data_IF_067053234544
#
_entry.id   IF_067053234544
#
_cell.length_a   1.000
_cell.length_b   1.000
_cell.length_c   1.000
_cell.angle_alpha   90.00
_cell.angle_beta   90.00
_cell.angle_gamma   90.00
#
_symmetry.space_group_name_H-M   'P 1'
#
loop_
_entity.id
_entity.type
_entity.pdbx_description
1 polymer ?
#
# COMPACT_ATOMS: atom_id res chain seq x y z
N UNK A 1 -26.80 -22.04 -56.42
CA UNK A 1 -26.12 -22.22 -54.85
C UNK A 1 -24.82 -21.69 -54.13
N UNK A 2 -23.54 -21.46 -55.03
CA UNK A 2 -22.74 -20.53 -54.73
C UNK A 2 -23.01 -18.88 -54.84
N UNK A 3 -24.11 -18.62 -54.98
CA UNK A 3 -24.24 -16.93 -54.41
C UNK A 3 -24.69 -17.14 -52.89
N UNK A 4 -25.95 -18.17 -53.13
CA UNK A 4 -26.41 -18.01 -51.38
C UNK A 4 -25.54 -18.77 -50.18
N UNK A 5 -24.35 -19.24 -50.69
CA UNK A 5 -23.45 -19.63 -50.04
C UNK A 5 -22.17 -18.59 -49.92
N UNK A 6 -22.12 -18.02 -50.68
CA UNK A 6 -20.98 -16.55 -50.25
C UNK A 6 -21.78 -15.45 -49.95
N UNK A 7 -23.08 -15.19 -49.79
CA UNK A 7 -23.41 -14.06 -48.57
C UNK A 7 -23.68 -14.52 -47.00
N UNK A 8 -23.84 -16.04 -47.13
CA UNK A 8 -24.02 -16.51 -46.10
C UNK A 8 -22.32 -16.45 -45.46
N UNK A 9 -21.83 -17.04 -45.67
CA UNK A 9 -20.19 -16.53 -45.35
C UNK A 9 -19.99 -15.14 -44.77
N UNK A 10 -20.21 -14.42 -46.15
CA UNK A 10 -20.28 -12.99 -45.67
C UNK A 10 -21.06 -12.28 -44.27
N UNK A 11 -21.95 -13.07 -44.62
CA UNK A 11 -23.12 -12.63 -43.13
C UNK A 11 -22.65 -12.85 -41.77
N UNK A 12 -21.91 -14.13 -42.09
CA UNK A 12 -20.98 -14.61 -40.54
C UNK A 12 -19.59 -14.04 -40.56
N UNK A 13 -18.98 -13.36 -41.20
CA UNK A 13 -17.65 -12.98 -41.11
C UNK A 13 -18.03 -11.46 -40.60
N UNK A 14 -19.03 -10.47 -41.46
CA UNK A 14 -19.52 -9.52 -40.53
C UNK A 14 -20.02 -9.47 -39.18
N UNK A 15 -20.70 -10.59 -38.78
CA UNK A 15 -21.61 -10.87 -37.24
C UNK A 15 -20.10 -11.42 -36.83
N UNK A 16 -19.11 -11.84 -37.10
CA UNK A 16 -17.99 -12.81 -36.23
C UNK A 16 -17.35 -10.97 -36.08
N UNK A 17 -16.91 -10.17 -36.95
CA UNK A 17 -16.23 -9.04 -36.59
C UNK A 17 -16.93 -8.06 -35.40
N UNK A 18 -18.20 -8.08 -35.12
CA UNK A 18 -19.10 -7.62 -34.64
C UNK A 18 -18.84 -7.63 -32.76
N UNK A 19 -18.01 -8.97 -32.59
CA UNK A 19 -17.84 -9.85 -31.44
C UNK A 19 -16.46 -9.78 -30.99
N UNK A 20 -15.36 -8.99 -31.64
CA UNK A 20 -13.91 -8.36 -30.99
C UNK A 20 -14.15 -7.40 -30.41
N UNK A 21 -14.24 -7.28 -29.13
CA UNK A 21 -14.17 -6.16 -28.97
C UNK A 21 -12.47 -6.06 -28.13
N UNK A 22 -12.08 -5.01 -28.38
CA UNK A 22 -11.21 -4.56 -28.00
C UNK A 22 -10.43 -4.67 -26.65
N UNK A 23 -9.71 -5.26 -26.14
CA UNK A 23 -9.09 -5.70 -24.50
C UNK A 23 -8.59 -4.58 -24.29
N UNK A 24 -9.44 -3.55 -23.68
CA UNK A 24 -8.62 -2.53 -23.13
C UNK A 24 -8.30 -1.73 -21.58
N UNK A 25 -7.07 -2.60 -21.55
CA UNK A 25 -6.51 -2.91 -20.21
C UNK A 25 -5.55 -1.32 -20.00
N UNK A 26 -7.01 -0.73 -18.74
CA UNK A 26 -6.58 0.06 -18.14
C UNK A 26 -6.45 -0.09 -16.89
N UNK A 27 -4.56 -0.56 -16.38
CA UNK A 27 -4.40 -1.29 -15.47
C UNK A 27 -4.20 -0.32 -14.15
N UNK A 28 -4.78 0.29 -13.68
CA UNK A 28 -4.75 0.55 -12.33
C UNK A 28 -3.63 0.40 -11.07
N UNK A 29 -2.72 1.08 -11.13
CA UNK A 29 -1.77 0.43 -9.97
C UNK A 29 -2.16 1.30 -8.84
N UNK A 30 -2.11 0.28 -7.91
CA UNK A 30 -2.42 0.24 -6.42
C UNK A 30 -1.26 -0.34 -5.01
N UNK A 31 -1.43 0.78 -4.21
CA UNK A 31 -0.26 0.63 -3.27
C UNK A 31 -0.78 -0.57 -2.05
N UNK A 32 -0.26 -1.46 -1.75
CA UNK A 32 -0.49 -1.86 -0.57
C UNK A 32 1.01 -1.92 0.53
N UNK A 33 0.31 -1.60 1.41
CA UNK A 33 1.14 -1.59 2.83
C UNK A 33 1.09 -2.45 3.97
N UNK A 34 1.61 -3.74 4.14
CA UNK A 34 1.27 -3.98 5.46
C UNK A 34 -0.36 -5.13 5.42
N UNK A 35 -0.37 -5.27 3.94
CA UNK A 35 -1.79 -6.16 3.49
C UNK A 35 -2.72 -4.83 3.28
N UNK A 36 -2.69 -3.77 3.32
CA UNK A 36 -3.81 -2.87 3.25
C UNK A 36 -3.56 -2.23 2.33
N UNK A 37 -4.28 -1.98 1.34
CA UNK A 37 -4.40 -0.55 -0.01
C UNK A 37 -4.29 0.70 1.00
N UNK A 38 -3.38 1.78 0.31
CA UNK A 38 -3.32 2.83 0.97
C UNK A 38 -3.96 3.92 -0.47
N UNK A 39 -4.97 4.37 0.16
CA UNK A 39 -5.43 5.58 -0.69
C UNK A 39 -4.23 6.55 -1.37
N UNK A 40 -4.58 7.11 -2.10
CA UNK A 40 -3.25 8.00 -2.66
C UNK A 40 -4.44 9.27 -3.52
N UNK A 41 -3.76 10.52 -3.23
CA UNK A 41 -4.52 11.61 -3.51
C UNK A 41 -4.19 12.13 -5.27
N UNK A 42 -3.16 10.88 -5.27
CA UNK A 42 -2.42 11.40 -6.82
C UNK A 42 -2.08 10.13 -7.15
N UNK A 43 -2.93 9.19 -8.45
CA UNK A 43 -2.93 8.11 -8.58
C UNK A 43 -1.34 7.80 -9.33
N UNK A 44 -0.61 6.66 -8.66
CA UNK A 44 0.77 6.18 -9.15
C UNK A 44 1.01 6.17 -10.80
N UNK A 45 1.79 6.38 -11.27
CA UNK A 45 2.03 6.59 -12.77
C UNK A 45 3.34 5.55 -13.12
N UNK A 46 3.42 4.84 -14.34
CA UNK A 46 4.01 4.45 -14.91
C UNK A 46 5.04 5.83 -15.75
N UNK A 47 6.08 5.89 -15.86
CA UNK A 47 6.94 6.90 -16.88
C UNK A 47 8.08 6.02 -16.97
N UNK A 48 8.34 6.21 -17.88
CA UNK A 48 9.49 5.62 -19.09
C UNK A 48 10.03 3.90 -18.63
N UNK A 49 8.88 3.37 -17.86
CA UNK A 49 9.02 1.91 -17.44
C UNK A 49 9.36 1.96 -15.63
N UNK A 50 9.11 2.72 -15.47
CA UNK A 50 9.41 2.95 -14.08
C UNK A 50 7.81 3.61 -13.23
N UNK A 51 7.43 2.86 -12.39
CA UNK A 51 6.31 3.50 -11.41
C UNK A 51 7.11 4.37 -10.53
N UNK A 52 6.51 5.84 -10.82
CA UNK A 52 6.22 6.77 -9.70
C UNK A 52 5.66 7.04 -8.44
N UNK A 53 5.66 7.11 -7.44
CA UNK A 53 4.48 6.67 -6.33
C UNK A 53 4.63 8.49 -5.60
N UNK A 54 3.57 8.77 -5.38
CA UNK A 54 3.87 10.04 -3.97
C UNK A 54 4.67 9.67 -3.06
N UNK A 55 5.23 10.61 -3.07
CA UNK A 55 6.42 10.31 -1.39
C UNK A 55 5.41 11.06 -0.35
N UNK A 56 4.74 11.95 -0.62
CA UNK A 56 3.79 11.97 0.69
C UNK A 56 2.73 10.52 1.04
N UNK A 57 2.36 9.89 -0.16
CA UNK A 57 1.83 8.71 0.94
C UNK A 57 2.52 7.37 1.14
N UNK A 58 3.85 7.63 0.61
CA UNK A 58 5.00 6.53 1.19
C UNK A 58 4.95 6.90 2.30
N UNK A 59 5.50 7.94 2.87
CA UNK A 59 6.02 8.27 4.16
C UNK A 59 4.62 8.31 5.07
N UNK A 60 3.36 8.71 4.87
CA UNK A 60 2.41 8.55 5.62
C UNK A 60 2.09 7.02 6.11
N UNK A 61 2.07 6.26 5.02
CA UNK A 61 2.21 4.78 5.06
C UNK A 61 2.94 4.13 6.35
N UNK A 62 4.37 4.24 6.22
CA UNK A 62 5.69 4.55 7.06
C UNK A 62 5.27 4.83 8.76
N UNK A 63 4.10 6.05 8.82
CA UNK A 63 4.45 6.53 10.07
C UNK A 63 4.93 7.75 10.36
N UNK A 64 5.59 8.52 9.28
CA UNK A 64 6.45 9.42 9.13
C UNK A 64 5.43 10.96 8.63
N UNK A 65 5.48 11.54 9.15
CA UNK A 65 5.01 13.22 9.16
C UNK A 65 5.42 13.91 7.95
N UNK A 66 4.88 14.31 6.73
CA UNK A 66 5.25 15.02 5.90
C UNK A 66 4.92 16.54 5.66
N UNK A 67 5.97 17.78 5.45
CA UNK A 67 5.80 18.97 5.32
C UNK A 67 6.53 19.56 4.07
N UNK A 68 5.68 20.59 3.44
CA UNK A 68 6.25 21.38 2.55
C UNK A 68 6.78 22.23 2.92
N UNK A 69 8.17 22.83 2.86
CA UNK A 69 8.52 24.12 2.35
C UNK A 69 8.50 24.62 1.08
N UNK A 70 7.49 25.44 0.73
CA UNK A 70 7.54 26.11 -0.65
C UNK A 70 8.35 26.86 -0.64
N UNK A 71 9.37 27.60 0.13
CA UNK A 71 10.28 28.97 0.14
C UNK A 71 11.71 28.04 -0.38
N UNK A 72 11.80 26.84 0.06
CA UNK A 72 13.01 26.40 -0.28
C UNK A 72 12.61 24.80 -1.24
N UNK A 73 11.79 25.03 -1.94
CA UNK A 73 11.42 23.58 -2.77
C UNK A 73 11.51 22.41 -2.62
N UNK A 74 11.61 22.46 -0.65
CA UNK A 74 12.11 21.14 -0.21
C UNK A 74 11.05 20.60 0.62
N UNK A 75 11.11 18.84 0.54
CA UNK A 75 10.09 18.10 1.01
C UNK A 75 10.97 17.65 2.78
N UNK A 76 10.25 17.88 3.45
CA UNK A 76 10.66 17.53 5.02
C UNK A 76 9.66 16.53 5.24
N UNK A 77 10.37 15.20 6.16
CA UNK A 77 9.78 13.92 6.27
C UNK A 77 10.87 14.07 8.11
N UNK A 78 9.85 14.00 8.75
CA UNK A 78 9.84 14.13 10.26
C UNK A 78 9.72 12.17 10.44
N UNK A 79 9.95 11.70 10.96
CA UNK A 79 9.76 10.06 11.49
C UNK A 79 9.71 10.45 12.98
N UNK A 80 8.51 10.00 13.60
CA UNK A 80 8.63 10.07 14.76
C UNK A 80 8.94 8.48 15.01
N UNK A 81 10.56 8.93 15.93
CA UNK A 81 10.98 7.86 16.52
C UNK A 81 9.86 7.12 17.54
N UNK A 82 9.56 5.91 16.90
CA UNK A 82 8.61 5.11 17.65
C UNK A 82 9.13 5.19 19.50
N UNK A 83 8.20 4.81 20.10
CA UNK A 83 9.12 5.04 21.45
C UNK A 83 9.76 3.50 21.38
N UNK A 84 11.05 3.78 21.44
CA UNK A 84 12.27 2.77 22.06
C UNK A 84 11.56 1.43 22.78
N UNK A 85 10.95 0.38 22.41
CA UNK A 85 10.13 -0.08 23.42
C UNK A 85 11.04 -0.96 24.11
N UNK A 86 11.82 -0.48 25.02
CA UNK A 86 12.12 -0.97 26.35
C UNK A 86 11.53 -2.66 26.41
N UNK A 87 11.50 -3.52 25.98
CA UNK A 87 11.63 -4.83 26.48
C UNK A 87 12.04 -4.77 27.90
N UNK A 88 10.93 -4.50 28.59
CA UNK A 88 11.20 -5.17 29.52
C UNK A 88 12.39 -6.35 30.05
N UNK A 89 13.77 -5.94 30.41
CA UNK A 89 14.79 -7.23 30.55
C UNK A 89 14.09 -8.18 31.79
N UNK A 90 13.82 -9.43 31.23
CA UNK A 90 12.47 -9.97 32.13
C UNK A 90 13.79 -11.20 32.86
N UNK A 91 14.96 -10.41 32.55
CA UNK A 91 15.88 -11.62 33.59
C UNK A 91 16.23 -10.38 34.77
N UNK A 92 16.22 -9.44 34.72
CA UNK A 92 16.42 -9.06 35.99
C UNK A 92 15.36 -8.66 37.27
N UNK A 93 14.06 -9.27 36.72
CA UNK A 93 12.99 -9.15 37.92
C UNK A 93 13.21 -10.74 39.37
N UNK A 94 13.34 -11.73 38.56
CA UNK A 94 13.35 -12.90 39.21
C UNK A 94 14.41 -13.09 40.01
N UNK A 95 15.88 -12.18 40.00
CA UNK A 95 16.87 -12.38 41.20
C UNK A 95 16.38 -11.85 42.64
N UNK A 96 15.65 -10.99 42.85
CA UNK A 96 14.85 -10.63 43.95
C UNK A 96 14.39 -11.22 45.25
N UNK A 97 15.12 -12.32 45.51
CA UNK A 97 14.70 -13.34 46.56
C UNK A 97 15.61 -13.18 47.90
N UNK A 98 15.80 -12.15 48.98
CA UNK A 98 16.01 -11.70 50.03
C UNK A 98 14.50 -11.46 50.59
N UNK A 99 14.43 -11.92 51.53
CA UNK A 99 13.34 -11.95 52.64
C UNK A 99 14.19 -11.24 53.91
N UNK A 100 13.69 -10.58 54.16
CA UNK A 100 13.86 -10.18 55.73
C UNK A 100 11.99 -9.31 56.32
N UNK A 101 11.15 -9.37 56.30
CA UNK A 101 10.21 -9.52 58.14
C UNK A 101 9.64 -8.08 58.27
N UNK A 102 8.72 -8.67 58.60
CA UNK A 102 7.93 -7.58 59.65
C UNK A 102 6.12 -7.27 58.93
N UNK A 103 5.53 -7.83 59.61
CA UNK A 103 4.13 -7.56 60.21
C UNK A 103 3.73 -6.02 60.16
N UNK A 104 2.82 -6.11 59.30
CA UNK A 104 1.24 -6.46 59.82
C UNK A 104 0.00 -5.70 58.84
N UNK A 105 -1.30 -6.73 58.91
CA UNK A 105 -2.42 -6.75 59.39
C UNK A 105 -3.25 -5.44 57.83
N UNK A 106 -4.42 -6.52 57.91
CA UNK A 106 -5.32 -5.32 56.93
C UNK A 106 -6.70 -5.96 57.85
N UNK A 107 -7.36 -5.35 58.33
CA UNK A 107 -9.03 -5.17 58.64
C UNK A 107 -9.70 -6.11 57.58
#
# INVERSE_FOLDING_TARGET
MKKKLVIFVSLVFALTSLLIGGAFASGKISIVVNGQTVPTDVSPRNVDGRVMVPISTISKALGAGVTWDSKKQTVIINQKNGTSVSTPDLWNEKLNLSGDNGQTSYL
#
